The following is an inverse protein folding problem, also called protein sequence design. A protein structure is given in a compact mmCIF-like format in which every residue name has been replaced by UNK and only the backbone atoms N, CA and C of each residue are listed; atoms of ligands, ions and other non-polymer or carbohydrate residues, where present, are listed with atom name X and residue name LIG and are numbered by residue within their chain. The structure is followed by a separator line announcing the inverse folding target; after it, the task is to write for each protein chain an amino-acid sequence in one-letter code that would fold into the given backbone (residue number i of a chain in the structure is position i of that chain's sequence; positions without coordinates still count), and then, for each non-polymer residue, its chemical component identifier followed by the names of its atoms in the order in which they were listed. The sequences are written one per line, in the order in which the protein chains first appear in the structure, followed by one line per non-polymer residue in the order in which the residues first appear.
data_IF_143389055997
#
_entry.id   IF_143389055997
#
_cell.length_a   1.000
_cell.length_b   1.000
_cell.length_c   1.000
_cell.angle_alpha   90.00
_cell.angle_beta   90.00
_cell.angle_gamma   90.00
#
_symmetry.space_group_name_H-M   'P 1'
#
loop_
_entity.id
_entity.type
_entity.pdbx_description
1 polymer ?
#
# COMPACT_ATOMS: atom_id res chain seq x y z
N UNK A 1 23.97 22.19 8.53
CA UNK A 1 23.22 20.99 9.10
C UNK A 1 21.60 20.87 8.40
N UNK A 2 22.12 20.63 7.37
CA UNK A 2 20.53 20.73 6.60
C UNK A 2 19.67 19.61 7.21
N UNK A 3 18.48 19.82 7.99
CA UNK A 3 17.40 19.52 8.11
C UNK A 3 16.90 18.14 6.91
N UNK A 4 17.36 16.94 7.03
CA UNK A 4 16.77 15.78 5.89
C UNK A 4 15.41 16.53 5.83
N UNK A 5 15.20 17.33 4.72
CA UNK A 5 13.98 17.21 4.27
C UNK A 5 12.95 16.22 3.73
N UNK A 6 12.08 15.68 4.87
CA UNK A 6 11.23 14.26 4.15
C UNK A 6 10.09 14.24 3.37
N UNK A 7 10.55 13.58 2.57
CA UNK A 7 9.75 13.54 1.34
C UNK A 7 8.18 14.13 1.28
N UNK A 8 7.59 13.68 2.10
CA UNK A 8 5.63 13.42 1.94
C UNK A 8 5.74 14.41 2.40
N UNK A 9 6.12 15.11 3.74
CA UNK A 9 6.00 16.32 4.37
C UNK A 9 6.46 17.83 3.28
N UNK A 10 7.23 17.12 2.48
CA UNK A 10 7.55 18.57 1.46
C UNK A 10 6.47 18.57 0.31
N UNK A 11 5.88 17.28 -0.29
CA UNK A 11 5.21 16.88 -1.36
C UNK A 11 3.91 17.85 -0.61
N UNK A 12 3.59 17.68 0.49
CA UNK A 12 2.25 18.47 1.13
C UNK A 12 2.41 19.63 1.06
N UNK A 13 3.27 20.07 1.41
CA UNK A 13 3.68 21.50 1.36
C UNK A 13 3.26 21.84 -0.09
N UNK A 14 3.95 21.41 -1.19
CA UNK A 14 4.00 21.81 -2.49
C UNK A 14 2.79 21.56 -3.01
N UNK A 15 1.66 20.82 -2.51
CA UNK A 15 0.51 20.52 -3.54
C UNK A 15 -0.46 21.77 -2.22
N UNK A 16 -0.53 21.38 -1.21
CA UNK A 16 -1.42 22.56 -0.68
C UNK A 16 -0.87 24.36 -1.07
N UNK A 17 0.68 24.56 -1.06
CA UNK A 17 0.32 25.58 -2.18
C UNK A 17 -0.05 25.84 -3.74
N UNK A 18 -0.51 24.50 -3.95
CA UNK A 18 -0.95 24.84 -5.69
C UNK A 18 -2.46 24.61 -5.65
N UNK A 19 -3.12 23.85 -4.45
CA UNK A 19 -4.37 23.81 -4.21
C UNK A 19 -5.16 24.76 -4.80
N UNK A 20 -4.66 26.09 -4.12
CA UNK A 20 -5.46 27.46 -4.12
C UNK A 20 -4.98 27.93 -4.98
N UNK A 21 -4.56 27.69 -6.04
CA UNK A 21 -3.78 28.07 -7.57
C UNK A 21 -4.25 27.64 -8.80
N UNK A 22 -4.83 26.71 -8.42
CA UNK A 22 -5.83 25.87 -9.31
C UNK A 22 -7.62 26.17 -9.20
N UNK A 23 -7.79 26.26 -7.97
CA UNK A 23 -8.72 27.15 -8.00
C UNK A 23 -9.64 28.23 -8.67
N UNK A 24 -8.32 28.85 -9.68
CA UNK A 24 -8.62 30.28 -9.44
C UNK A 24 -8.69 29.83 -11.60
N UNK A 25 -8.06 29.19 -11.62
CA UNK A 25 -7.97 28.62 -13.36
C UNK A 25 -9.02 27.75 -13.64
N UNK A 26 -9.60 26.23 -13.30
CA UNK A 26 -10.10 25.06 -13.65
C UNK A 26 -10.60 24.32 -12.60
N UNK A 27 -11.70 24.79 -12.26
CA UNK A 27 -12.47 23.94 -11.58
C UNK A 27 -12.33 21.84 -11.71
N UNK A 28 -12.20 21.77 -12.78
CA UNK A 28 -11.88 19.87 -12.96
C UNK A 28 -10.09 19.54 -12.45
N UNK A 29 -9.76 19.63 -12.32
CA UNK A 29 -8.01 19.74 -11.73
C UNK A 29 -8.25 19.87 -10.32
N UNK A 30 -9.03 20.19 -9.64
CA UNK A 30 -8.74 20.47 -8.32
C UNK A 30 -9.48 19.24 -7.90
N UNK A 31 -9.89 17.86 -8.25
CA UNK A 31 -10.43 16.95 -7.76
C UNK A 31 -9.34 15.98 -8.08
N UNK A 32 -8.16 16.16 -8.99
CA UNK A 32 -7.36 15.36 -8.82
C UNK A 32 -6.53 15.53 -7.74
N UNK A 33 -6.26 17.33 -8.02
CA UNK A 33 -5.28 17.50 -6.65
C UNK A 33 -6.18 17.46 -5.11
N UNK A 34 -7.16 17.41 -4.62
CA UNK A 34 -7.40 16.87 -3.35
C UNK A 34 -7.36 15.18 -3.40
N UNK A 35 -7.40 14.24 -4.50
CA UNK A 35 -7.30 12.73 -4.70
C UNK A 35 -5.81 12.87 -4.43
N UNK A 36 -4.73 13.32 -5.07
CA UNK A 36 -3.53 13.18 -4.64
C UNK A 36 -2.93 13.48 -3.39
N UNK A 37 -3.38 14.77 -2.75
CA UNK A 37 -3.26 15.40 -1.50
C UNK A 37 -3.76 14.39 -0.43
N UNK A 38 -4.80 13.51 -0.71
CA UNK A 38 -5.80 12.42 0.24
C UNK A 38 -4.57 11.59 0.10
N UNK A 39 -4.11 10.76 -0.90
CA UNK A 39 -2.58 9.90 -1.03
C UNK A 39 -1.38 10.24 -0.29
N UNK A 40 -1.31 11.50 -0.25
CA UNK A 40 -0.15 11.99 0.58
C UNK A 40 -0.51 11.85 2.12
N UNK A 41 -1.90 12.60 2.29
CA UNK A 41 -1.52 12.24 4.04
C UNK A 41 -2.38 11.32 4.46
N UNK A 42 -2.73 10.01 3.24
CA UNK A 42 -2.54 8.19 3.78
C UNK A 42 -1.26 7.61 4.13
N UNK A 43 -0.42 8.28 3.21
CA UNK A 43 0.92 7.64 3.47
C UNK A 43 1.74 8.26 4.40
N UNK A 44 1.73 9.44 5.02
CA UNK A 44 1.90 9.97 6.23
C UNK A 44 1.66 9.32 7.34
N UNK A 45 0.33 8.96 7.45
CA UNK A 45 -0.62 8.11 8.57
C UNK A 45 -1.87 9.39 8.65
N UNK A 46 -2.14 10.05 8.23
CA UNK A 46 -3.20 11.10 8.84
C UNK A 46 -4.38 10.67 8.00
N UNK A 47 -5.26 9.63 8.23
CA UNK A 47 -6.30 8.89 7.72
C UNK A 47 -7.26 10.06 7.56
N UNK A 48 -7.54 11.02 8.64
CA UNK A 48 -8.69 11.83 8.99
C UNK A 48 -8.71 12.75 7.74
N UNK A 49 -7.58 13.53 7.19
CA UNK A 49 -7.45 14.20 6.57
C UNK A 49 -7.46 13.80 5.28
N UNK A 50 -6.95 12.36 4.81
CA UNK A 50 -7.27 11.08 3.53
C UNK A 50 -8.84 11.79 3.26
N UNK A 51 -9.09 10.94 4.10
CA UNK A 51 -10.32 10.76 3.91
C UNK A 51 -11.40 12.05 3.31
N UNK A 52 -11.46 13.41 3.66
CA UNK A 52 -11.92 14.92 4.05
C UNK A 52 -11.73 15.12 2.54
N UNK A 53 -10.37 14.60 2.02
CA UNK A 53 -9.96 15.54 0.37
C UNK A 53 -10.38 14.01 -0.23
N UNK A 54 -10.69 12.81 -0.30
CA UNK A 54 -11.41 11.91 -0.66
C UNK A 54 -12.63 12.61 -1.30
N UNK A 55 -13.56 13.06 -0.11
CA UNK A 55 -14.63 13.24 -0.02
C UNK A 55 -14.97 14.75 -0.79
N UNK A 56 -13.87 15.53 -0.96
CA UNK A 56 -13.81 16.84 -1.34
C UNK A 56 -13.58 16.54 -3.03
N UNK A 57 -12.77 15.41 -3.38
CA UNK A 57 -13.01 15.17 -4.57
C UNK A 57 -14.39 14.40 -5.48
N UNK A 58 -14.53 14.22 -4.43
CA UNK A 58 -16.00 13.47 -4.64
C UNK A 58 -16.77 14.19 -4.87
N UNK A 59 -16.90 14.93 -3.94
CA UNK A 59 -18.24 16.12 -4.01
C UNK A 59 -17.88 17.29 -5.60
N UNK A 60 -16.46 17.39 -6.17
CA UNK A 60 -16.27 17.84 -7.28
C UNK A 60 -16.64 17.03 -8.44
N UNK A 61 -17.11 15.88 -8.18
CA UNK A 61 -17.46 14.94 -9.59
C UNK A 61 -16.48 14.34 -9.71
N UNK A 62 -15.25 14.06 -9.26
CA UNK A 62 -13.95 13.03 -9.06
C UNK A 62 -14.22 12.14 -8.60
N UNK A 63 -13.64 10.77 -8.84
CA UNK A 63 -13.10 9.53 -8.42
C UNK A 63 -11.75 9.49 -7.90
N UNK A 64 -12.19 9.46 -6.33
CA UNK A 64 -11.00 9.27 -5.74
C UNK A 64 -10.52 8.07 -5.52
N UNK A 65 -10.37 7.35 -6.35
CA UNK A 65 -9.99 5.72 -6.83
C UNK A 65 -8.44 5.85 -7.16
N UNK A 66 -7.55 5.16 -6.43
CA UNK A 66 -8.11 3.77 -6.00
C UNK A 66 -7.71 4.28 -4.41
N UNK A 67 -7.07 5.33 -4.42
CA UNK A 67 -6.76 6.04 -2.90
C UNK A 67 -8.11 5.66 -1.56
N UNK A 68 -8.74 5.73 -2.15
CA UNK A 68 -10.38 5.62 -1.27
C UNK A 68 -10.60 4.59 -0.62
N UNK A 69 -10.69 3.08 -1.94
CA UNK A 69 -10.65 1.92 -1.84
C UNK A 69 -9.67 1.39 -0.86
N UNK A 70 -8.26 1.49 -1.23
CA UNK A 70 -7.27 1.07 -0.28
C UNK A 70 -7.43 1.66 0.86
N UNK A 71 -7.90 3.16 1.61
CA UNK A 71 -8.20 3.65 2.84
C UNK A 71 -9.27 2.68 3.60
N UNK A 72 -10.32 2.56 2.37
CA UNK A 72 -11.34 1.43 3.47
C UNK A 72 -11.18 0.21 3.17
N UNK A 73 -10.44 -0.14 2.92
CA UNK A 73 -9.77 -1.71 3.07
C UNK A 73 -8.91 -1.57 3.99
N UNK A 74 -7.61 -1.03 4.27
CA UNK A 74 -7.46 -0.71 5.20
C UNK A 74 -7.42 -0.48 6.82
N UNK A 75 -9.11 0.42 6.71
CA UNK A 75 -9.65 0.77 7.78
C UNK A 75 -10.95 -0.67 8.13
N UNK A 76 -10.88 -1.79 7.68
CA UNK A 76 -11.83 -2.95 7.51
C UNK A 76 -12.89 -3.14 7.11
N UNK A 77 -12.99 -2.01 5.75
CA UNK A 77 -14.31 -2.29 5.26
C UNK A 77 -13.79 -2.64 3.63
N UNK A 78 -13.49 -3.74 3.46
CA UNK A 78 -13.16 -4.47 2.13
C UNK A 78 -14.34 -4.86 1.46
N UNK A 79 -15.50 -4.65 1.96
CA UNK A 79 -17.11 -4.95 0.73
C UNK A 79 -16.76 -3.45 0.22
N UNK A 80 -17.00 -2.28 0.80
CA UNK A 80 -17.20 -1.20 0.13
C UNK A 80 -16.08 -0.85 -0.75
N UNK A 81 -14.51 -1.27 -0.04
CA UNK A 81 -13.44 -0.77 -1.03
C UNK A 81 -13.28 -1.78 -2.60
N UNK A 82 -13.71 -2.57 -2.66
CA UNK A 82 -14.08 -3.54 -3.82
C UNK A 82 -15.66 -2.76 -4.54
N UNK A 83 -16.83 -2.45 -4.04
CA UNK A 83 -17.69 -1.55 -4.53
C UNK A 83 -17.31 -0.10 -4.79
N UNK A 84 -16.58 0.28 -4.12
CA UNK A 84 -15.81 1.46 -4.71
C UNK A 84 -15.18 1.81 -6.14
N UNK A 85 -14.17 0.11 -5.87
CA UNK A 85 -13.62 0.46 -7.27
C UNK A 85 -14.61 -0.02 -8.60
N UNK A 86 -15.05 -0.96 -8.30
CA UNK A 86 -16.25 -1.68 -9.17
C UNK A 86 -16.82 -0.45 -9.90
N UNK A 87 -17.44 0.55 -9.15
CA UNK A 87 -18.64 1.77 -9.44
C UNK A 87 -17.17 3.00 -10.87
N UNK A 88 -15.93 2.97 -10.11
CA UNK A 88 -14.89 3.56 -10.80
C UNK A 88 -14.19 2.58 -12.31
N UNK A 89 -14.74 1.60 -12.26
CA UNK A 89 -14.52 0.39 -13.28
C UNK A 89 -15.29 0.80 -14.18
N UNK A 90 -16.86 0.96 -14.02
CA UNK A 90 -18.03 1.10 -14.83
C UNK A 90 -17.98 2.67 -15.51
N UNK A 91 -17.18 3.64 -15.54
CA UNK A 91 -16.90 4.71 -16.32
C UNK A 91 -16.73 4.52 -17.50
N UNK A 92 -17.17 5.02 -18.42
CA UNK A 92 -16.76 4.69 -20.06
C UNK A 92 -15.83 6.01 -20.47
N UNK A 93 -16.01 7.33 -19.62
CA UNK A 93 -15.03 8.46 -20.02
C UNK A 93 -13.82 8.31 -20.47
N UNK A 94 -12.84 8.88 -21.27
CA UNK A 94 -11.12 8.71 -21.66
C UNK A 94 -10.55 8.53 -20.71
N UNK A 95 -10.88 9.72 -19.66
CA UNK A 95 -10.34 9.25 -18.33
C UNK A 95 -10.04 8.06 -17.40
N UNK A 96 -11.79 7.58 -17.23
CA UNK A 96 -11.94 5.87 -17.06
C UNK A 96 -10.85 5.30 -17.45
N UNK A 97 -11.03 5.43 -18.84
CA UNK A 97 -10.65 4.59 -19.57
C UNK A 97 -8.69 4.82 -19.54
N UNK A 98 -7.84 5.55 -19.11
CA UNK A 98 -6.62 5.49 -19.15
C UNK A 98 -6.22 5.03 -17.63
N UNK A 99 -6.88 5.09 -16.20
CA UNK A 99 -6.83 4.85 -14.95
C UNK A 99 -7.00 3.39 -14.68
N UNK A 100 -8.12 2.45 -15.93
CA UNK A 100 -8.67 1.75 -15.72
C UNK A 100 -7.65 0.01 -15.40
N UNK A 101 -6.34 0.40 -15.71
CA UNK A 101 -5.74 -0.88 -15.31
C UNK A 101 -4.73 -0.26 -13.86
N UNK A 102 -4.82 0.73 -13.55
CA UNK A 102 -4.43 1.01 -11.84
C UNK A 102 -5.47 0.52 -11.29
N UNK A 103 -6.57 0.69 -11.34
CA UNK A 103 -7.74 0.38 -10.82
C UNK A 103 -8.14 -1.00 -10.70
N UNK A 104 -7.95 -2.15 -11.93
CA UNK A 104 -7.99 -3.35 -11.97
C UNK A 104 -6.49 -4.25 -10.99
N UNK A 105 -5.86 -3.57 -10.84
CA UNK A 105 -4.50 -3.81 -10.34
C UNK A 105 -4.77 -3.96 -8.66
N UNK A 106 -5.45 -2.38 -8.79
CA UNK A 106 -5.72 -2.18 -6.96
C UNK A 106 -6.73 -3.18 -6.37
N UNK A 107 -7.72 -3.30 -7.02
CA UNK A 107 -9.24 -4.45 -6.90
C UNK A 107 -8.76 -6.14 -6.77
N UNK A 108 -8.02 -6.23 -8.15
CA UNK A 108 -7.07 -7.34 -7.44
C UNK A 108 -6.67 -7.68 -6.19
N UNK A 109 -5.66 -6.69 -5.95
CA UNK A 109 -4.40 -6.87 -4.69
C UNK A 109 -5.16 -6.57 -3.73
N UNK A 110 -6.46 -6.17 -3.57
CA UNK A 110 -7.72 -5.94 -2.38
C UNK A 110 -8.41 -6.92 -2.52
N UNK A 111 -9.01 -7.34 -3.26
CA UNK A 111 -9.60 -9.23 -2.96
C UNK A 111 -8.92 -9.85 -2.43
N UNK A 112 -7.62 -10.27 -3.03
CA UNK A 112 -6.33 -11.03 -2.91
C UNK A 112 -6.09 -11.27 -1.04
N UNK A 113 -6.06 -9.78 -0.59
CA UNK A 113 -5.30 -9.56 0.58
C UNK A 113 -6.82 -9.55 1.50
N UNK A 114 -8.21 -9.53 1.27
CA UNK A 114 -9.06 -9.59 1.78
C UNK A 114 -9.61 -11.10 1.83
N UNK A 115 -9.11 -12.13 0.88
CA UNK A 115 -9.66 -13.24 1.01
C UNK A 115 -10.69 -13.78 -0.01
N UNK A 116 -10.83 -12.93 -0.83
CA UNK A 116 -11.53 -13.07 -2.29
C UNK A 116 -10.83 -13.31 -3.48
N UNK A 117 -10.07 -14.79 -3.41
CA UNK A 117 -9.77 -15.72 -4.33
C UNK A 117 -9.80 -15.08 -5.87
N UNK A 118 -11.20 -15.88 -5.71
CA UNK A 118 -12.51 -15.81 -7.14
C UNK A 118 -12.35 -14.80 -7.80
N UNK A 119 -12.61 -13.80 -6.87
CA UNK A 119 -12.77 -11.99 -7.14
C UNK A 119 -12.11 -11.67 -7.76
N UNK A 120 -10.03 -11.35 -7.36
CA UNK A 120 -9.05 -11.63 -7.29
C UNK A 120 -8.94 -12.22 -8.82
N UNK A 121 -9.23 -13.18 -9.24
CA UNK A 121 -8.73 -13.82 -10.55
C UNK A 121 -9.51 -13.62 -11.61
N UNK A 122 -10.85 -12.54 -11.10
CA UNK A 122 -11.76 -11.94 -12.18
C UNK A 122 -10.77 -11.12 -12.77
N UNK A 123 -9.98 -10.03 -11.59
CA UNK A 123 -9.74 -8.84 -12.08
C UNK A 123 -7.74 -9.26 -12.49
N UNK A 124 -7.64 -10.29 -11.82
CA UNK A 124 -6.22 -10.51 -12.58
C UNK A 124 -5.66 -11.06 -14.55
N UNK A 125 -7.26 -11.96 -14.67
CA UNK A 125 -7.57 -12.11 -15.97
C UNK A 125 -7.77 -10.90 -16.88
N UNK A 126 -8.39 -10.14 -16.56
CA UNK A 126 -8.87 -8.54 -17.83
C UNK A 126 -7.14 -7.92 -17.71
N UNK A 127 -6.43 -7.96 -16.44
CA UNK A 127 -5.21 -7.16 -16.61
C UNK A 127 -4.45 -8.37 -17.82
N UNK A 128 -4.41 -9.50 -17.30
CA UNK A 128 -3.77 -10.42 -18.37
C UNK A 128 -3.97 -10.34 -19.76
N UNK A 129 -5.10 -10.19 -19.99
CA UNK A 129 -5.89 -9.81 -21.50
C UNK A 129 -4.93 -8.61 -22.00
N UNK A 130 -4.59 -8.06 -21.64
CA UNK A 130 -3.68 -6.69 -21.95
C UNK A 130 -2.54 -6.16 -21.55
N UNK A 131 -1.57 -7.49 -21.59
CA UNK A 131 -0.53 -7.60 -20.88
C UNK A 131 0.55 -6.48 -21.42
N UNK A 132 0.48 -6.57 -22.55
CA UNK A 132 1.48 -4.84 -22.74
C UNK A 132 0.95 -3.86 -22.82
N UNK A 133 -0.25 -3.54 -22.13
CA UNK A 133 -0.33 -1.87 -21.77
C UNK A 133 -0.21 -1.85 -20.47
N UNK A 134 0.34 -2.85 -19.74
CA UNK A 134 0.84 -2.73 -18.11
C UNK A 134 1.82 -2.85 -17.69
N UNK A 135 2.42 -2.75 -18.66
CA UNK A 135 4.40 -3.24 -18.38
C UNK A 135 5.37 -2.16 -17.45
N UNK A 136 4.30 -1.31 -16.84
CA UNK A 136 4.93 -0.41 -15.94
C UNK A 136 5.13 -1.10 -14.71
N UNK A 137 6.62 -0.74 -14.08
CA UNK A 137 7.13 -1.30 -13.11
C UNK A 137 5.86 -1.51 -11.62
N UNK A 138 5.57 -0.46 -11.46
CA UNK A 138 4.65 0.04 -10.43
C UNK A 138 3.50 -1.02 -10.60
N UNK A 139 2.90 -1.32 -11.94
CA UNK A 139 1.81 -1.94 -12.12
C UNK A 139 2.15 -3.62 -11.75
N UNK A 140 3.61 -3.69 -12.68
CA UNK A 140 3.75 -4.80 -12.23
C UNK A 140 4.54 -5.65 -10.84
N UNK A 141 4.56 -4.65 -9.99
CA UNK A 141 4.68 -4.72 -8.57
C UNK A 141 3.51 -5.21 -7.68
N UNK A 142 2.16 -4.38 -7.94
CA UNK A 142 0.87 -4.98 -7.51
C UNK A 142 0.25 -6.23 -7.94
N UNK A 143 0.92 -6.31 -9.65
CA UNK A 143 0.14 -7.78 -9.77
C UNK A 143 0.79 -9.31 -9.21
N UNK A 144 2.61 -8.93 -8.73
CA UNK A 144 3.51 -9.30 -7.66
C UNK A 144 3.09 -9.77 -6.46
N UNK A 145 2.19 -8.25 -5.50
CA UNK A 145 2.23 -8.61 -4.48
C UNK A 145 0.46 -9.49 -4.56
N UNK A 146 -0.41 -9.23 -5.55
CA UNK A 146 -1.32 -10.22 -5.44
C UNK A 146 -1.68 -11.15 -5.81
N UNK A 147 -0.39 -11.90 -6.66
CA UNK A 147 0.12 -12.99 -6.48
C UNK A 147 0.17 -13.73 -5.39
N UNK A 148 1.52 -12.98 -4.74
CA UNK A 148 1.68 -13.50 -3.43
C UNK A 148 0.50 -14.10 -2.65
N UNK A 149 -0.48 -13.10 -2.44
CA UNK A 149 -1.37 -12.94 -1.04
C UNK A 149 -2.56 -13.91 -1.60
N UNK A 150 -2.83 -14.32 -2.82
CA UNK A 150 -3.44 -15.84 -3.85
C UNK A 150 -2.36 -17.13 -2.81
N UNK A 151 -1.69 -16.85 -2.51
CA UNK A 151 -0.46 -18.23 -2.23
C UNK A 151 -0.58 -18.40 -1.22
N UNK A 152 -0.85 -19.85 -0.78
CA UNK A 152 -0.87 -20.37 0.75
C UNK A 152 -0.09 -19.97 1.70
N UNK A 153 -0.51 -19.51 2.90
CA UNK A 153 0.24 -19.33 4.17
C UNK A 153 1.41 -20.24 3.99
N UNK A 154 2.79 -19.86 4.24
CA UNK A 154 4.05 -20.33 3.96
C UNK A 154 4.63 -21.31 2.95
N UNK A 155 3.95 -21.26 1.70
CA UNK A 155 4.43 -21.24 0.23
C UNK A 155 5.09 -20.33 -0.26
N UNK A 156 6.24 -21.03 0.21
CA UNK A 156 7.94 -20.18 -0.51
C UNK A 156 7.50 -19.25 -2.06
N UNK A 157 6.77 -19.49 -2.95
CA UNK A 157 6.58 -18.42 -3.76
C UNK A 157 5.79 -17.35 -3.51
N UNK A 158 5.16 -17.10 -2.40
CA UNK A 158 4.13 -16.51 -2.27
C UNK A 158 5.54 -15.48 -1.54
N UNK A 159 6.88 -15.93 -0.77
CA UNK A 159 8.03 -14.78 -0.52
C UNK A 159 8.54 -14.62 -1.85
N UNK A 160 9.08 -15.48 -2.50
CA UNK A 160 9.61 -15.08 -3.99
C UNK A 160 8.78 -13.69 -4.46
N UNK A 161 7.70 -14.08 -4.57
CA UNK A 161 7.12 -12.52 -4.97
C UNK A 161 6.84 -11.67 -4.64
N UNK A 162 6.78 -11.38 -3.45
CA UNK A 162 6.87 -10.17 -2.72
C UNK A 162 8.57 -10.02 -2.80
N UNK A 163 9.52 -10.85 -2.51
CA UNK A 163 10.50 -10.18 -3.05
C UNK A 163 11.26 -9.08 -4.25
N UNK A 164 10.29 -9.83 -5.86
CA UNK A 164 10.23 -9.61 -6.72
C UNK A 164 9.09 -7.62 -7.37
N UNK A 165 8.02 -7.85 -6.07
CA UNK A 165 7.76 -6.87 -6.03
C UNK A 165 8.38 -5.12 -5.11
N UNK A 166 9.08 -6.11 -3.79
CA UNK A 166 9.45 -5.37 -3.70
C UNK A 166 10.76 -3.96 -4.30
N UNK A 167 11.19 -5.10 -5.40
CA UNK A 167 12.37 -4.41 -6.53
C UNK A 167 12.30 -3.82 -7.68
N UNK A 168 11.02 -4.32 -8.07
CA UNK A 168 9.84 -3.42 -8.70
C UNK A 168 9.45 -2.05 -8.13
N UNK A 169 8.89 -2.15 -7.15
CA UNK A 169 8.64 -1.00 -6.51
C UNK A 169 9.72 0.26 -6.34
N UNK A 170 10.76 -0.22 -6.17
CA UNK A 170 12.08 0.33 -5.86
C UNK A 170 12.54 0.92 -7.24
N UNK A 171 12.32 0.03 -8.42
CA UNK A 171 12.70 0.95 -9.71
C UNK A 171 11.97 1.43 -10.22
N UNK A 172 10.68 1.25 -9.74
CA UNK A 172 9.89 2.12 -9.89
C UNK A 172 9.69 3.82 -9.60
N UNK A 173 10.85 3.72 -8.58
CA UNK A 173 11.12 5.23 -7.22
C UNK A 173 9.62 5.29 -6.53
N UNK A 174 9.03 4.42 -6.19
CA UNK A 174 7.84 4.46 -5.18
C UNK A 174 8.35 3.95 -4.27
N UNK A 175 9.36 4.45 -2.78
CA UNK A 175 9.87 4.20 -1.81
C UNK A 175 8.80 4.12 -0.75
N UNK A 176 7.89 4.47 -0.91
CA UNK A 176 6.76 4.44 0.32
C UNK A 176 6.02 2.52 0.40
N UNK A 177 5.93 2.49 -1.71
CA UNK A 177 5.47 1.05 -1.37
C UNK A 177 6.08 0.26 -1.32
N UNK A 178 7.86 0.20 -1.68
CA UNK A 178 8.79 -0.52 -0.88
C UNK A 178 8.88 -0.77 -0.16
N UNK A 179 8.87 0.17 1.20
CA UNK A 179 8.99 -0.20 2.21
C UNK A 179 8.16 -1.01 2.91
N UNK A 180 6.37 -0.56 2.44
CA UNK A 180 5.46 -1.25 2.70
C UNK A 180 5.82 -2.84 2.28
N UNK A 181 6.11 -3.06 1.36
CA UNK A 181 6.44 -4.54 1.07
C UNK A 181 7.62 -5.02 2.22
N UNK A 182 8.84 -4.51 2.42
CA UNK A 182 9.41 -4.88 3.53
C UNK A 182 8.81 -5.34 4.42
N UNK A 183 7.87 -4.50 5.29
CA UNK A 183 7.30 -5.04 6.21
C UNK A 183 6.20 -6.00 6.33
N UNK A 184 5.80 -6.77 4.70
CA UNK A 184 4.93 -8.17 4.31
C UNK A 184 6.20 -8.94 4.81
N UNK A 185 6.87 -8.94 4.23
CA UNK A 185 8.42 -10.05 4.06
C UNK A 185 8.44 -10.51 5.09
N UNK A 186 8.88 -9.32 6.13
CA UNK A 186 9.57 -9.67 7.06
C UNK A 186 8.08 -9.91 8.43
N UNK A 187 7.10 -9.71 8.18
CA UNK A 187 6.25 -10.93 8.54
C UNK A 187 6.06 -11.79 8.18
N UNK A 188 5.92 -12.55 7.27
CA UNK A 188 6.13 -13.52 6.54
C UNK A 188 7.64 -14.66 7.22
N UNK A 189 9.18 -13.88 7.33
CA UNK A 189 9.97 -14.11 7.72
C UNK A 189 9.56 -14.68 9.35
N UNK A 190 9.05 -13.91 10.19
CA UNK A 190 9.16 -14.39 11.50
C UNK A 190 7.57 -15.92 11.37
N UNK A 191 6.78 -15.37 10.55
CA UNK A 191 6.20 -16.53 10.40
C UNK A 191 6.74 -17.72 10.02
N UNK A 192 7.54 -17.57 9.40
CA UNK A 192 8.57 -18.97 9.04
C UNK A 192 9.95 -19.41 9.88
N UNK A 193 9.89 -18.46 11.16
CA UNK A 193 10.80 -18.00 11.72
C UNK A 193 12.37 -17.78 12.03
N UNK A 194 12.33 -17.04 10.48
CA UNK A 194 13.51 -16.80 10.08
C UNK A 194 13.69 -15.20 10.66
N UNK A 195 13.56 -14.94 11.64
CA UNK A 195 13.91 -13.79 12.47
C UNK A 195 15.03 -12.97 12.09
N UNK A 196 16.18 -13.58 11.97
CA UNK A 196 17.30 -12.63 11.43
C UNK A 196 16.97 -11.72 10.23
N UNK A 197 16.29 -12.65 9.19
CA UNK A 197 16.05 -12.09 8.03
C UNK A 197 14.66 -10.88 8.11
N UNK A 198 13.93 -10.86 9.34
CA UNK A 198 12.97 -10.48 9.31
C UNK A 198 13.56 -8.54 9.78
N UNK A 199 14.74 -8.69 10.50
CA UNK A 199 15.28 -7.77 11.51
C UNK A 199 16.16 -7.28 10.45
N UNK A 200 16.37 -7.46 9.25
CA UNK A 200 17.17 -6.94 7.99
C UNK A 200 15.66 -6.21 7.33
N UNK A 201 14.81 -6.62 7.01
CA UNK A 201 13.54 -5.96 6.52
C UNK A 201 12.97 -4.99 7.20
N UNK A 202 12.96 -4.93 8.41
CA UNK A 202 12.40 -4.35 9.63
C UNK A 202 13.00 -3.10 9.32
N UNK A 203 14.57 -2.75 9.97
CA UNK A 203 15.25 -2.41 9.64
C UNK A 203 15.47 -1.52 8.62
N UNK A 204 15.50 -1.81 7.30
CA UNK A 204 15.49 -1.25 5.86
C UNK A 204 14.24 -0.56 5.97
N UNK A 205 13.14 -1.11 6.21
CA UNK A 205 11.53 -0.38 6.35
C UNK A 205 11.90 0.53 7.35
N UNK A 206 11.93 1.03 8.21
CA UNK A 206 12.46 1.64 9.37
C UNK A 206 12.99 3.13 9.00
N UNK A 207 14.43 2.79 8.08
CA UNK A 207 15.19 3.76 7.31
C UNK A 207 14.73 4.46 6.48
N UNK A 208 13.79 3.89 5.43
CA UNK A 208 12.80 4.48 4.45
C UNK A 208 11.78 5.28 4.96
N UNK A 209 10.75 5.11 6.34
CA UNK A 209 9.80 5.44 6.66
C UNK A 209 10.25 7.07 7.25
N UNK A 210 11.39 6.89 8.12
CA UNK A 210 11.99 8.36 8.47
C UNK A 210 12.45 9.61 7.03
N UNK A 211 12.62 8.42 6.30
CA UNK A 211 13.35 10.19 5.32
C UNK A 211 11.83 10.08 4.56
N UNK A 212 10.76 9.36 4.36
CA UNK A 212 9.81 9.42 3.78
C UNK A 212 8.89 10.41 4.66
N UNK A 213 8.87 10.48 6.19
CA UNK A 213 8.25 11.22 6.97
C UNK A 213 6.98 10.58 6.96
N UNK A 214 7.01 9.37 6.78
CA UNK A 214 5.68 8.28 7.15
C UNK A 214 5.47 7.49 8.31
N UNK A 215 4.63 8.21 9.51
CA UNK A 215 4.81 8.02 10.71
C UNK A 215 3.80 6.87 10.32
N UNK A 216 2.82 6.35 9.59
CA UNK A 216 2.11 5.48 9.59
C UNK A 216 3.51 4.06 9.50
N UNK A 217 4.09 3.51 8.12
CA UNK A 217 5.11 3.32 7.91
C UNK A 217 6.43 2.99 9.48
N UNK A 218 6.18 3.82 10.43
CA UNK A 218 6.91 3.47 11.42
C UNK A 218 6.34 2.75 12.79
N UNK A 219 4.97 3.12 12.85
CA UNK A 219 4.39 2.75 13.92
C UNK A 219 4.28 1.21 13.62
N UNK A 220 3.91 0.74 12.13
CA UNK A 220 3.70 -0.36 11.52
C UNK A 220 5.08 -1.37 11.83
N UNK A 221 6.45 -0.31 11.48
CA UNK A 221 7.45 -1.24 11.68
C UNK A 221 8.01 -1.99 13.38
N UNK A 222 7.37 -0.82 14.30
CA UNK A 222 7.74 -0.78 15.42
C UNK A 222 6.78 -2.01 16.00
N UNK A 223 5.53 -2.06 15.60
CA UNK A 223 4.78 -3.07 15.96
C UNK A 223 5.40 -4.55 15.58
N UNK A 224 5.80 -4.77 14.07
CA UNK A 224 6.42 -6.18 14.14
C UNK A 224 7.32 -5.92 14.89
N UNK A 225 8.70 -5.24 15.45
CA UNK A 225 9.64 -5.63 15.79
C UNK A 225 9.00 -5.94 17.46
N UNK A 226 7.99 -4.89 17.99
CA UNK A 226 7.96 -5.43 19.48
C UNK A 226 7.05 -6.83 20.05
N UNK A 227 6.18 -7.10 18.84
CA UNK A 227 5.16 -8.39 18.36
C UNK A 227 6.76 -9.73 18.58
N UNK A 228 7.75 -9.51 17.61
CA UNK A 228 9.05 -10.57 17.99
C UNK A 228 9.36 -10.56 19.22
N UNK A 229 10.03 -9.13 20.00
CA UNK A 229 10.36 -9.13 21.36
C UNK A 229 9.33 -10.02 22.58
N UNK A 230 8.61 -10.01 22.26
CA UNK A 230 7.59 -10.83 23.15
C UNK A 230 7.53 -12.29 23.07
N UNK A 231 7.31 -12.32 21.81
CA UNK A 231 7.55 -13.75 21.25
C UNK A 231 8.91 -14.72 21.61
N UNK A 232 10.01 -14.10 21.42
CA UNK A 232 11.58 -13.93 22.18
C UNK A 232 11.38 -14.56 23.43
N UNK A 233 10.61 -13.59 24.09
CA UNK A 233 10.88 -13.74 25.84
C UNK A 233 9.80 -15.03 26.52
N UNK A 234 8.93 -15.46 25.55
CA UNK A 234 7.96 -16.41 25.91
C UNK A 234 8.96 -17.78 25.70
N UNK A 235 9.67 -18.16 24.67
CA UNK A 235 10.62 -18.89 24.51
C UNK A 235 11.27 -18.89 25.37
N UNK A 236 12.39 -18.20 25.99
CA UNK A 236 12.84 -18.00 27.56
C UNK A 236 12.34 -18.90 28.37
N UNK A 237 11.40 -18.34 28.65
CA UNK A 237 10.26 -18.60 30.21
C UNK A 237 9.79 -19.95 29.81
N UNK A 238 9.37 -20.54 29.31
CA UNK A 238 8.74 -21.74 28.64
C UNK A 238 10.16 -22.94 28.87
N UNK A 239 10.99 -22.58 28.20
CA UNK A 239 12.49 -23.25 28.46
C UNK A 239 12.78 -23.69 29.41
N UNK A 240 12.33 -22.83 30.92
CA UNK A 240 12.62 -22.72 31.82
C UNK A 240 11.88 -23.56 33.25
N UNK A 241 11.08 -24.21 32.32
CA UNK A 241 9.98 -24.49 33.47
C UNK A 241 10.43 -26.22 32.92
N UNK A 242 10.95 -26.76 32.20
CA UNK A 242 11.11 -28.22 31.72
C UNK A 242 12.46 -28.41 31.87
N UNK A 243 13.20 -28.39 33.32
CA UNK A 243 14.58 -28.61 33.52
C UNK A 243 14.22 -28.82 35.12
N UNK A 244 13.46 -28.84 35.71
CA UNK A 244 12.78 -29.25 37.31
C UNK A 244 11.36 -30.69 37.06
N UNK A 245 11.87 -31.75 36.91
CA UNK A 245 10.67 -32.67 37.31
C UNK A 245 12.29 -34.67 37.22
#
# INVERSE_FOLDING_TARGET
MIAAQQVLPEALTCINEALPKLSAEESWSLGEGFRVRGDIFAMIGDLTSARADYDQAYALGWDAEPGNAVLLFETGDLDGALAALDRALQGTSWFHRQRRGNLLVNAACIAARGGRSDQASIYLKEIDAQLERWRQPATQALIAETKAALCRPGDPNGNRLLLLARQLWTSAGVDYHAARVRLQIASALLRSGDVSGAKVEITAAERSARHLGSRRLEEEAATLRNGFSRECQSIVDGSGQELNL
#
